data_IF_217195001602
#
_entry.id   IF_217195001602
#
_cell.length_a   1.000
_cell.length_b   1.000
_cell.length_c   1.000
_cell.angle_alpha   90.00
_cell.angle_beta   90.00
_cell.angle_gamma   90.00
#
_symmetry.space_group_name_H-M   'P 1'
#
loop_
_entity.id
_entity.type
_entity.pdbx_description
1 polymer ?
#
# COMPACT_ATOMS: atom_id res chain seq x y z
N UNK A 1 10.37 26.55 0.33
CA UNK A 1 11.71 26.19 -0.52
C UNK A 1 11.13 24.89 -1.12
N UNK A 2 10.97 25.02 -2.36
CA UNK A 2 10.25 23.75 -3.39
C UNK A 2 11.57 23.29 -3.58
N UNK A 3 12.01 21.85 -3.45
CA UNK A 3 12.77 21.05 -3.61
C UNK A 3 13.12 21.24 -4.99
N UNK A 4 14.39 21.04 -5.83
CA UNK A 4 14.63 20.79 -6.76
C UNK A 4 13.76 19.39 -7.70
N UNK A 5 13.45 19.40 -8.74
CA UNK A 5 13.13 17.77 -9.15
C UNK A 5 14.06 17.51 -10.22
N UNK A 6 14.37 16.00 -9.64
CA UNK A 6 14.74 15.11 -10.30
C UNK A 6 13.77 14.12 -11.44
N UNK A 7 15.09 14.14 -12.57
CA UNK A 7 14.24 13.05 -13.87
C UNK A 7 14.92 11.48 -13.26
N UNK A 8 13.58 10.88 -13.33
CA UNK A 8 13.59 9.10 -12.90
C UNK A 8 14.19 8.47 -13.77
N UNK A 9 14.80 6.96 -14.43
CA UNK A 9 15.11 6.33 -14.92
C UNK A 9 13.37 5.96 -15.48
N UNK A 10 13.45 5.34 -16.50
CA UNK A 10 11.78 4.88 -16.95
C UNK A 10 11.55 3.08 -16.50
N UNK A 11 12.46 2.56 -16.01
CA UNK A 11 11.89 1.29 -15.51
C UNK A 11 11.46 1.80 -13.90
N UNK A 12 11.88 2.61 -13.28
CA UNK A 12 11.30 3.18 -12.13
C UNK A 12 10.08 4.38 -12.18
N UNK A 13 9.28 4.53 -13.07
CA UNK A 13 8.55 5.24 -13.17
C UNK A 13 7.03 4.69 -12.23
N UNK A 14 7.00 3.87 -12.29
CA UNK A 14 5.44 3.00 -11.87
C UNK A 14 5.96 3.18 -10.34
N UNK A 15 7.18 3.41 -9.62
CA UNK A 15 7.20 3.38 -8.27
C UNK A 15 7.75 4.82 -8.28
N UNK A 16 8.07 5.98 -8.83
CA UNK A 16 8.71 7.34 -8.33
C UNK A 16 8.10 8.48 -8.88
N UNK A 17 7.45 7.58 -10.45
CA UNK A 17 7.01 9.17 -11.21
C UNK A 17 7.78 8.82 -12.02
N UNK A 18 7.88 9.99 -13.17
CA UNK A 18 8.91 10.20 -14.04
C UNK A 18 9.74 11.68 -13.84
N UNK A 19 8.91 12.25 -12.26
CA UNK A 19 9.90 13.23 -12.14
C UNK A 19 9.59 13.35 -10.34
N UNK A 20 10.66 12.92 -9.47
CA UNK A 20 10.46 13.14 -8.52
C UNK A 20 11.10 14.09 -7.19
N UNK A 21 11.23 14.23 -5.87
CA UNK A 21 12.06 15.26 -5.58
C UNK A 21 12.85 14.33 -4.72
N UNK A 22 13.98 14.65 -4.21
CA UNK A 22 15.07 14.32 -2.96
C UNK A 22 14.17 13.33 -1.37
N UNK A 23 13.35 14.78 -1.61
CA UNK A 23 12.40 14.41 -0.38
C UNK A 23 11.84 13.69 -0.21
N UNK A 24 11.03 13.42 -1.16
CA UNK A 24 9.45 12.18 -1.26
C UNK A 24 10.26 10.72 -1.95
N UNK A 25 11.77 11.30 -2.18
CA UNK A 25 12.39 9.77 -2.07
C UNK A 25 12.38 9.22 -0.95
N UNK A 26 13.24 10.15 -0.56
CA UNK A 26 13.35 9.72 1.07
C UNK A 26 13.02 9.73 2.30
N UNK A 27 11.60 10.35 2.38
CA UNK A 27 10.43 10.00 2.96
C UNK A 27 9.85 8.50 2.60
N UNK A 28 9.47 8.44 1.23
CA UNK A 28 9.34 6.80 0.91
C UNK A 28 9.96 5.61 0.98
N UNK A 29 11.42 5.90 1.38
CA UNK A 29 12.45 4.67 1.20
C UNK A 29 12.60 4.62 3.13
N UNK A 30 12.13 5.99 3.65
CA UNK A 30 12.12 6.11 4.65
C UNK A 30 11.20 5.46 5.41
N UNK A 31 9.76 5.64 4.94
CA UNK A 31 8.40 4.51 5.56
C UNK A 31 8.56 2.93 4.92
N UNK A 32 9.30 2.84 4.12
CA UNK A 32 9.43 1.12 3.95
C UNK A 32 10.16 1.10 4.81
N UNK A 33 11.81 1.46 5.27
CA UNK A 33 12.42 1.11 6.60
C UNK A 33 11.68 1.15 7.90
N UNK A 34 10.67 2.34 7.56
CA UNK A 34 10.20 1.91 9.33
C UNK A 34 9.05 0.82 9.07
N UNK A 35 8.54 0.63 7.99
CA UNK A 35 7.56 -0.67 7.95
C UNK A 35 7.99 -2.15 7.94
N UNK A 36 9.41 -1.79 7.41
CA UNK A 36 10.29 -3.00 8.00
C UNK A 36 10.41 -3.32 9.10
N UNK A 37 11.00 -2.30 9.69
CA UNK A 37 11.58 -2.86 10.65
C UNK A 37 10.33 -3.15 12.05
N UNK A 38 9.11 -2.36 11.73
CA UNK A 38 7.93 -2.63 12.47
C UNK A 38 7.63 -4.20 12.23
N UNK A 39 7.54 -4.70 11.22
CA UNK A 39 7.78 -6.31 10.77
C UNK A 39 8.12 -6.93 11.26
N UNK A 40 9.80 -6.61 11.47
CA UNK A 40 10.78 -7.52 12.43
C UNK A 40 10.56 -7.49 13.77
N UNK A 41 10.20 -5.86 14.23
CA UNK A 41 9.92 -6.13 15.94
C UNK A 41 8.35 -7.05 16.28
N UNK A 42 7.50 -7.25 15.57
CA UNK A 42 6.18 -7.84 15.75
C UNK A 42 6.46 -9.33 14.93
N UNK A 43 7.67 -9.79 14.11
CA UNK A 43 8.04 -11.13 13.94
C UNK A 43 8.59 -11.19 15.11
N UNK A 44 9.93 -11.08 15.87
CA UNK A 44 10.52 -11.23 17.10
C UNK A 44 9.86 -11.04 17.99
N UNK A 45 8.80 -9.82 18.39
CA UNK A 45 7.94 -10.13 19.63
C UNK A 45 6.98 -11.17 20.12
N UNK A 46 6.43 -11.91 19.00
CA UNK A 46 5.47 -13.31 19.05
C UNK A 46 6.99 -14.44 18.70
N UNK A 47 7.71 -14.63 19.42
CA UNK A 47 8.66 -15.40 19.01
C UNK A 47 8.64 -16.56 17.88
N UNK A 48 8.53 -15.94 16.53
CA UNK A 48 7.94 -16.37 15.59
C UNK A 48 9.52 -17.36 15.32
N UNK A 49 9.98 -18.60 15.30
CA UNK A 49 11.00 -19.58 14.50
C UNK A 49 10.49 -20.22 13.62
N UNK A 50 11.46 -19.10 12.59
CA UNK A 50 11.08 -19.95 11.20
C UNK A 50 11.99 -19.77 9.93
N UNK A 51 12.25 -19.99 8.74
CA UNK A 51 13.02 -20.63 7.92
C UNK A 51 13.61 -19.09 7.58
N UNK A 52 14.84 -18.56 7.60
CA UNK A 52 15.16 -16.92 7.69
C UNK A 52 14.28 -16.67 6.15
N UNK A 53 14.45 -17.09 5.22
CA UNK A 53 13.96 -16.48 4.08
C UNK A 53 12.49 -16.45 3.76
N UNK A 54 11.51 -16.46 4.98
CA UNK A 54 10.39 -16.46 5.21
C UNK A 54 10.68 -14.90 5.62
N UNK A 55 11.19 -14.78 6.58
CA UNK A 55 11.66 -13.43 7.47
C UNK A 55 11.82 -12.18 6.00
N UNK A 56 13.02 -12.79 5.46
CA UNK A 56 13.53 -11.20 4.61
C UNK A 56 11.97 -11.51 3.57
N UNK A 57 11.55 -12.53 2.96
CA UNK A 57 10.41 -12.63 2.40
C UNK A 57 9.42 -11.29 2.68
N UNK A 58 9.09 -11.85 4.10
CA UNK A 58 8.10 -10.49 5.04
C UNK A 58 8.49 -9.42 5.12
N UNK A 59 10.19 -9.20 5.45
CA UNK A 59 10.57 -7.70 5.75
C UNK A 59 10.78 -6.78 4.02
N UNK A 60 10.71 -7.42 2.83
CA UNK A 60 10.40 -7.10 2.00
C UNK A 60 9.08 -6.57 1.27
N UNK A 61 8.50 -7.07 1.34
CA UNK A 61 7.13 -6.97 1.50
C UNK A 61 6.56 -6.21 1.73
N UNK A 62 6.98 -5.63 3.66
CA UNK A 62 6.63 -5.14 4.34
C UNK A 62 7.36 -3.27 3.91
N UNK A 63 8.60 -3.55 3.66
CA UNK A 63 8.99 -2.43 2.92
C UNK A 63 8.55 -1.72 1.46
N UNK A 64 7.92 -2.44 0.47
CA UNK A 64 7.36 -2.40 -0.37
C UNK A 64 5.98 -1.74 0.16
N UNK A 65 5.28 -2.26 1.05
CA UNK A 65 3.74 -1.72 1.57
C UNK A 65 4.44 -0.34 1.96
N UNK A 66 5.29 0.09 3.02
CA UNK A 66 5.40 1.05 3.84
C UNK A 66 6.10 2.05 2.41
N UNK A 67 6.70 1.78 1.59
CA UNK A 67 8.02 3.05 0.58
C UNK A 67 6.39 3.15 -0.09
N UNK A 68 5.36 2.43 -0.75
CA UNK A 68 4.09 2.91 -1.55
C UNK A 68 3.37 3.37 -0.84
N UNK A 69 3.07 3.45 0.36
CA UNK A 69 2.15 4.36 1.18
C UNK A 69 2.62 5.38 1.38
N UNK A 70 4.06 6.26 1.32
CA UNK A 70 4.17 7.26 1.26
C UNK A 70 4.23 7.80 -0.12
N UNK A 71 5.23 7.00 -1.21
CA UNK A 71 5.34 7.32 -2.15
C UNK A 71 3.76 7.80 -3.47
N UNK A 72 3.14 7.10 -2.76
CA UNK A 72 1.71 7.12 -3.59
C UNK A 72 0.88 8.63 -3.29
N UNK A 73 1.34 9.02 -2.57
CA UNK A 73 0.98 10.48 -1.91
C UNK A 73 1.22 11.46 -2.65
N UNK A 74 2.73 11.56 -3.23
CA UNK A 74 3.65 12.36 -3.61
C UNK A 74 3.19 12.76 -4.92
N UNK A 75 3.39 13.97 -6.12
CA UNK A 75 3.16 14.76 -7.00
C UNK A 75 3.76 13.12 -7.68
N UNK A 76 4.98 12.49 -8.17
CA UNK A 76 5.47 11.83 -8.81
C UNK A 76 4.54 11.05 -9.33
N UNK A 77 4.48 9.82 -8.02
CA UNK A 77 3.85 8.65 -8.00
C UNK A 77 2.68 9.02 -8.83
N UNK A 78 1.75 9.35 -7.65
CA UNK A 78 0.11 9.78 -7.58
C UNK A 78 -0.22 10.48 -9.32
N UNK A 79 1.26 11.38 -9.78
CA UNK A 79 0.33 12.12 -11.08
C UNK A 79 0.84 10.79 -12.19
N UNK A 80 1.95 10.00 -12.15
CA UNK A 80 1.74 9.01 -13.61
C UNK A 80 0.77 8.53 -13.25
N UNK A 81 0.08 8.37 -12.38
CA UNK A 81 -1.16 7.37 -12.64
C UNK A 81 -3.00 8.35 -13.02
N UNK A 82 -2.84 9.25 -12.77
CA UNK A 82 -3.74 10.36 -12.66
C UNK A 82 -4.21 10.64 -13.93
N UNK A 83 -3.89 10.52 -15.31
CA UNK A 83 -4.08 10.96 -16.35
C UNK A 83 -5.39 9.54 -17.10
N UNK A 84 -6.47 10.10 -17.67
CA UNK A 84 -7.67 9.54 -18.33
C UNK A 84 -6.99 7.95 -19.07
N UNK A 85 -5.98 8.35 -19.62
CA UNK A 85 -5.25 7.02 -20.79
C UNK A 85 -4.49 5.74 -19.55
N UNK A 86 -4.21 6.65 -18.33
CA UNK A 86 -3.85 5.45 -17.22
C UNK A 86 -5.08 4.68 -16.68
N UNK A 87 -6.04 4.68 -17.18
CA UNK A 87 -6.92 4.03 -16.97
C UNK A 87 -6.58 2.24 -16.49
N UNK A 88 -6.29 1.98 -17.48
CA UNK A 88 -5.66 0.26 -17.72
C UNK A 88 -4.79 0.10 -16.63
N UNK A 89 -3.54 0.83 -16.89
CA UNK A 89 -2.18 1.05 -15.99
C UNK A 89 -2.65 0.74 -14.03
N UNK A 90 -3.81 1.99 -13.72
CA UNK A 90 -4.37 1.83 -12.38
C UNK A 90 -5.41 0.12 -12.34
N UNK A 91 -5.77 0.10 -12.82
CA UNK A 91 -6.45 -1.74 -12.72
C UNK A 91 -5.44 -2.70 -12.79
N UNK A 92 -4.33 -2.50 -13.64
CA UNK A 92 -3.45 -3.56 -13.04
C UNK A 92 -2.53 -3.33 -12.49
N UNK A 93 -2.27 -2.07 -11.54
CA UNK A 93 -1.81 -1.47 -10.44
C UNK A 93 -2.67 -2.04 -9.29
N UNK A 94 -4.04 -2.19 -9.20
CA UNK A 94 -4.64 -2.32 -8.07
C UNK A 94 -4.67 -4.26 -8.45
N UNK A 95 -5.22 -4.36 -9.18
CA UNK A 95 -5.02 -6.23 -9.33
C UNK A 95 -3.56 -6.60 -8.88
N UNK A 96 -2.25 -6.03 -8.83
CA UNK A 96 -1.17 -6.13 -9.04
C UNK A 96 -1.07 -6.93 -7.30
N UNK A 97 -1.74 -5.91 -6.71
CA UNK A 97 -1.56 -6.04 -5.10
C UNK A 97 -2.42 -7.12 -4.58
N UNK A 98 -3.04 -8.16 -5.28
CA UNK A 98 -3.44 -9.36 -5.24
C UNK A 98 -2.21 -9.84 -4.28
N UNK A 99 -0.46 -9.84 -5.12
CA UNK A 99 0.74 -10.19 -4.63
C UNK A 99 1.04 -10.27 -3.30
N UNK A 100 1.12 -9.04 -2.83
CA UNK A 100 1.55 -9.18 -1.43
C UNK A 100 0.42 -9.28 -0.16
N UNK A 101 -0.83 -9.54 -0.31
CA UNK A 101 -1.14 -10.36 0.89
C UNK A 101 -1.23 -11.91 0.61
N UNK A 102 -1.39 -12.37 -1.02
CA UNK A 102 -0.99 -13.97 -0.69
C UNK A 102 0.60 -14.52 -0.34
N UNK A 103 1.76 -13.11 -0.51
CA UNK A 103 2.61 -13.65 -0.21
C UNK A 103 3.15 -13.22 1.20
N UNK A 104 2.70 -12.40 1.73
CA UNK A 104 2.45 -12.58 3.55
C UNK A 104 1.91 -13.62 4.16
N UNK A 105 0.83 -14.24 3.69
CA UNK A 105 -0.08 -14.93 3.88
C UNK A 105 1.06 -15.72 4.11
N UNK A 106 1.24 -16.36 2.92
CA UNK A 106 2.47 -17.36 2.63
C UNK A 106 3.82 -17.47 3.68
N UNK A 107 4.30 -16.36 3.76
CA UNK A 107 5.40 -16.49 4.94
C UNK A 107 5.01 -16.45 6.11
N UNK A 108 3.65 -16.30 7.11
CA UNK A 108 3.14 -16.43 8.02
C UNK A 108 2.87 -17.51 8.63
N UNK A 109 2.07 -18.28 7.32
CA UNK A 109 1.50 -19.49 6.95
C UNK A 109 -0.09 -19.50 7.77
N UNK A 110 -0.47 -18.23 7.51
CA UNK A 110 -1.79 -17.91 7.97
C UNK A 110 -2.92 -17.88 7.37
N UNK A 111 -2.85 -18.21 6.24
CA UNK A 111 -3.83 -18.36 5.45
C UNK A 111 -5.82 -18.80 5.89
N UNK A 112 -6.50 -18.01 5.78
CA UNK A 112 -7.73 -17.76 6.65
C UNK A 112 -8.76 -17.39 5.09
N UNK A 113 -9.97 -17.58 5.40
CA UNK A 113 -11.52 -17.49 4.64
C UNK A 113 -11.11 -15.47 5.43
N UNK A 114 -11.46 -15.46 6.62
CA UNK A 114 -11.35 -14.18 6.70
C UNK A 114 -10.33 -13.45 6.41
N UNK A 115 -9.29 -13.60 6.56
CA UNK A 115 -8.11 -13.13 5.97
C UNK A 115 -8.04 -12.99 4.04
N UNK A 116 -8.63 -13.93 3.42
CA UNK A 116 -9.16 -13.67 1.99
C UNK A 116 -9.93 -12.85 2.05
N UNK A 117 -11.15 -12.70 2.75
CA UNK A 117 -12.28 -11.64 2.63
C UNK A 117 -11.77 -10.20 2.78
N UNK A 118 -10.55 -10.24 4.15
CA UNK A 118 -10.16 -8.79 4.09
C UNK A 118 -9.43 -7.95 2.76
N UNK A 119 -8.67 -8.83 2.27
CA UNK A 119 -7.70 -8.64 1.08
C UNK A 119 -9.16 -8.46 -0.27
N UNK A 120 -9.74 -9.10 -0.19
CA UNK A 120 -11.26 -8.87 -1.03
C UNK A 120 -11.56 -7.62 -0.83
N UNK A 121 -12.16 -7.30 0.05
CA UNK A 121 -12.38 -6.19 0.81
C UNK A 121 -11.75 -4.92 0.11
N UNK A 122 -10.17 -4.48 0.42
CA UNK A 122 -9.49 -4.04 0.32
C UNK A 122 -9.70 -3.79 -1.33
N UNK A 123 -9.48 -5.16 -2.23
CA UNK A 123 -9.19 -4.70 -3.52
C UNK A 123 -10.72 -3.77 -4.29
N UNK A 124 -11.64 -4.36 -3.96
CA UNK A 124 -12.81 -4.25 -4.31
C UNK A 124 -13.56 -2.38 -4.05
N UNK A 125 -13.13 -2.09 -2.98
CA UNK A 125 -13.10 -0.79 -2.34
C UNK A 125 -12.35 0.13 -3.12
N UNK A 126 -11.08 -0.34 -3.32
CA UNK A 126 -10.37 0.67 -3.78
C UNK A 126 -10.69 1.00 -5.29
N UNK A 127 -11.75 0.03 -5.68
CA UNK A 127 -11.94 -0.56 -7.36
C UNK A 127 -13.43 0.67 -6.91
N UNK A 128 -13.79 1.08 -5.76
CA UNK A 128 -15.03 1.79 -5.87
C UNK A 128 -14.45 3.34 -5.93
N UNK A 129 -13.65 3.38 -4.90
CA UNK A 129 -13.04 4.78 -4.54
C UNK A 129 -12.17 5.17 -6.42
N UNK A 130 -11.50 4.45 -7.15
CA UNK A 130 -11.09 4.24 -8.13
C UNK A 130 -12.25 5.11 -9.53
N UNK A 131 -13.64 4.46 -9.21
CA UNK A 131 -14.85 4.97 -10.10
C UNK A 131 -15.84 6.38 -9.62
N UNK A 132 -15.00 6.66 -8.30
CA UNK A 132 -15.73 8.37 -8.42
C UNK A 132 -14.60 8.95 -8.91
N UNK A 133 -15.62 10.03 -9.91
CA UNK A 133 -14.90 10.65 -10.87
C UNK A 133 -14.27 12.33 -9.93
N UNK A 134 -14.77 12.98 -9.18
CA UNK A 134 -14.61 13.61 -8.33
C UNK A 134 -13.63 14.07 -7.12
N UNK A 135 -12.57 14.42 -7.26
CA UNK A 135 -11.33 13.95 -5.96
C UNK A 135 -12.37 14.39 -4.98
N UNK A 136 -12.34 15.43 -4.05
CA UNK A 136 -13.01 15.87 -2.54
C UNK A 136 -14.44 14.75 -2.44
N UNK A 137 -14.86 13.96 -3.22
CA UNK A 137 -16.10 12.80 -3.34
C UNK A 137 -15.01 11.38 -2.64
N UNK A 138 -13.90 11.44 -3.64
CA UNK A 138 -13.22 10.64 -3.61
C UNK A 138 -12.64 10.22 -1.99
N UNK A 139 -12.12 11.68 -1.35
CA UNK A 139 -11.32 11.28 -0.04
C UNK A 139 -12.37 11.21 0.71
N UNK A 140 -13.86 11.14 0.98
CA UNK A 140 -14.60 10.94 1.67
C UNK A 140 -15.12 9.53 1.55
N UNK A 141 -15.28 9.15 0.31
CA UNK A 141 -15.51 7.83 0.31
C UNK A 141 -14.09 6.61 0.47
N UNK A 142 -12.74 7.01 0.63
CA UNK A 142 -11.83 6.47 0.79
C UNK A 142 -11.31 6.80 2.31
N UNK A 143 -11.57 7.64 2.74
CA UNK A 143 -11.95 7.62 4.56
C UNK A 143 -12.72 6.74 4.78
N UNK A 144 -14.02 7.03 4.62
CA UNK A 144 -14.69 5.67 5.26
C UNK A 144 -14.98 4.32 4.90
N UNK A 145 -14.29 4.49 4.21
CA UNK A 145 -13.85 2.75 3.40
C UNK A 145 -12.70 2.39 4.30
N UNK A 146 -11.49 3.23 4.46
CA UNK A 146 -10.82 2.65 5.84
C UNK A 146 -11.16 2.75 6.88
N UNK A 147 -12.05 3.37 7.66
CA UNK A 147 -12.82 3.31 8.62
C UNK A 147 -13.31 2.14 8.84
N UNK A 148 -14.55 1.83 7.90
CA UNK A 148 -14.79 0.42 7.61
C UNK A 148 -14.07 -0.78 7.53
N UNK A 149 -13.05 -0.46 7.25
CA UNK A 149 -12.34 -1.77 7.25
C UNK A 149 -11.37 -1.90 8.51
N UNK A 150 -11.00 -0.77 9.19
CA UNK A 150 -10.44 -1.46 10.47
C UNK A 150 -11.39 -1.76 11.62
N UNK A 151 -12.87 -1.06 11.52
CA UNK A 151 -13.97 -1.47 12.23
C UNK A 151 -13.78 -3.08 12.07
N UNK A 152 -13.96 -3.00 10.58
CA UNK A 152 -14.14 -4.79 10.60
C UNK A 152 -12.68 -5.78 11.00
N UNK A 153 -11.64 -5.09 10.87
CA UNK A 153 -10.58 -5.69 11.04
C UNK A 153 -10.78 -6.01 12.45
N UNK A 154 -11.27 -5.17 13.91
CA UNK A 154 -11.05 -5.88 15.03
C UNK A 154 -12.08 -6.64 15.69
N UNK A 155 -13.22 -6.62 14.46
CA UNK A 155 -14.45 -7.82 14.61
C UNK A 155 -14.26 -8.93 13.90
N UNK A 156 -13.14 -8.66 13.21
CA UNK A 156 -13.35 -10.31 12.06
C UNK A 156 -12.36 -11.50 13.08
N UNK A 157 -12.26 -11.40 14.27
CA UNK A 157 -11.48 -12.56 15.12
C UNK A 157 -9.93 -12.68 14.36
N UNK A 158 -9.06 -11.37 13.50
CA UNK A 158 -7.75 -11.33 12.93
C UNK A 158 -7.21 -11.20 14.56
N UNK A 159 -6.37 -11.94 14.97
CA UNK A 159 -5.60 -11.29 16.55
C UNK A 159 -4.49 -11.11 16.15
N UNK A 160 -3.88 -11.72 15.03
CA UNK A 160 -2.17 -11.85 14.90
C UNK A 160 -1.52 -10.54 14.34
N UNK A 161 -0.55 -9.99 15.27
CA UNK A 161 -0.61 -8.67 14.84
C UNK A 161 0.48 -7.79 13.18
N UNK A 162 1.05 -8.75 13.03
CA UNK A 162 1.87 -8.65 11.73
C UNK A 162 0.53 -8.76 10.34
N UNK A 163 -0.86 -8.92 11.05
CA UNK A 163 -1.63 -9.12 9.90
C UNK A 163 -2.88 -7.80 10.18
N UNK A 164 -2.73 -7.19 11.24
CA UNK A 164 -3.76 -6.32 11.78
C UNK A 164 -2.87 -4.72 11.30
N UNK A 165 -1.46 -4.81 11.35
CA UNK A 165 -0.66 -3.89 10.82
C UNK A 165 -0.44 -3.75 9.21
N UNK A 166 -0.90 -4.91 8.99
CA UNK A 166 -0.37 -5.42 7.44
C UNK A 166 -1.54 -4.71 6.62
N UNK A 167 -3.00 -4.80 7.55
CA UNK A 167 -4.07 -4.72 6.46
C UNK A 167 -4.22 -3.01 6.78
N UNK A 168 -4.28 -2.45 8.07
CA UNK A 168 -3.97 -1.05 7.78
C UNK A 168 -3.30 -0.31 7.31
N UNK A 169 -2.06 -0.84 7.03
CA UNK A 169 -1.00 -0.06 6.38
C UNK A 169 -1.29 -0.01 4.65
N UNK A 170 -2.03 -1.39 4.33
CA UNK A 170 -2.38 -1.69 2.65
C UNK A 170 -3.55 -1.10 2.52
N UNK A 171 -4.32 -0.66 3.43
CA UNK A 171 -5.71 0.36 3.17
C UNK A 171 -5.13 1.24 2.92
N UNK A 172 -4.23 2.21 4.00
CA UNK A 172 -3.64 3.52 3.53
C UNK A 172 -3.37 3.74 2.28
N UNK A 173 -1.98 2.70 2.09
CA UNK A 173 -1.59 2.69 0.79
C UNK A 173 -2.70 2.67 -0.20
N UNK A 174 -3.46 1.87 -0.63
CA UNK A 174 -4.25 1.74 -1.87
C UNK A 174 -5.80 2.51 -1.31
N UNK A 175 -6.42 3.23 -0.35
CA UNK A 175 -7.62 4.12 -0.42
C UNK A 175 -7.13 4.97 -0.14
N UNK A 176 -5.92 5.66 0.87
CA UNK A 176 -6.14 6.82 0.90
C UNK A 176 -4.80 7.35 -0.32
N UNK A 177 -3.65 6.53 -0.26
CA UNK A 177 -2.08 6.79 -0.83
C UNK A 177 -2.55 6.66 -2.26
N UNK A 178 -3.34 6.10 -3.28
CA UNK A 178 -3.32 5.35 -4.37
C UNK A 178 -4.71 5.70 -4.96
N UNK A 179 -6.04 5.29 -3.96
CA UNK A 179 -7.17 5.75 -4.66
C UNK A 179 -7.51 6.78 -5.03
N UNK A 180 -7.19 8.27 -4.39
CA UNK A 180 -7.36 9.24 -4.40
C UNK A 180 -6.56 9.66 -6.18
N UNK A 181 -7.18 10.60 -6.94
CA UNK A 181 -6.36 11.30 -7.30
C UNK A 181 -5.68 12.50 -7.61
N UNK A 182 -4.76 13.03 -6.97
CA UNK A 182 -4.71 14.15 -6.90
C UNK A 182 -4.20 15.32 -7.29
N UNK A 183 -3.34 14.71 -8.35
CA UNK A 183 -2.74 15.74 -9.35
C UNK A 183 -3.45 15.78 -10.80
N UNK A 184 -3.74 16.95 -11.39
CA UNK A 184 -3.97 16.88 -12.86
C UNK A 184 -2.82 15.47 -13.31
N UNK A 185 -3.07 15.27 -14.82
CA UNK A 185 -2.34 14.93 -15.82
C UNK A 185 -1.03 15.90 -16.04
#
# INVERSE_FOLDING_TARGET
MRSKEIQIPKFLHDIHGSKSTPRDLLLSYGGGLLAAATAYYLWVGQGATGPVWKLVLLLLISADIGAGAVANFTRGTNGHYSGPEKRKTRLVFIFSHFVHPTLFFFALNVISPVAIGMTLLVIASTLVINQVTEVERQRVVAAFLLVLLISLLFVSGISHPLLLWFFILFGVKLFLAFGIRRYPA
#
